data_IF_507838777773
#
_entry.id   IF_507838777773
#
_cell.length_a   1.000
_cell.length_b   1.000
_cell.length_c   1.000
_cell.angle_alpha   90.00
_cell.angle_beta   90.00
_cell.angle_gamma   90.00
#
_symmetry.space_group_name_H-M   'P 1'
#
loop_
_entity.id
_entity.type
_entity.pdbx_description
1 polymer ?
#
# COMPACT_ATOMS: atom_id res chain seq x y z
N UNK A 1 -5.11 11.92 -8.74
CA UNK A 1 -4.41 11.18 -9.86
C UNK A 1 -5.02 9.99 -9.73
N UNK A 2 -4.49 9.26 -8.77
CA UNK A 2 -4.56 7.84 -8.36
C UNK A 2 -5.90 7.31 -8.62
N UNK A 3 -6.49 7.61 -7.53
CA UNK A 3 -8.07 7.12 -8.35
C UNK A 3 -8.52 7.17 -9.56
N UNK A 4 -8.61 8.64 -9.98
CA UNK A 4 -8.57 8.53 -11.54
C UNK A 4 -8.47 7.40 -12.48
N UNK A 5 -7.13 7.63 -12.49
CA UNK A 5 -6.90 6.13 -13.32
C UNK A 5 -6.75 4.93 -13.20
N UNK A 6 -7.42 4.58 -11.66
CA UNK A 6 -7.81 3.00 -11.42
C UNK A 6 -9.53 3.39 -11.75
N UNK A 7 -10.29 4.24 -12.06
CA UNK A 7 -11.48 4.22 -12.01
C UNK A 7 -11.81 4.08 -13.74
N UNK A 8 -10.40 4.89 -14.59
CA UNK A 8 -10.39 4.69 -16.02
C UNK A 8 -10.20 3.38 -16.19
N UNK A 9 -9.41 2.94 -15.74
CA UNK A 9 -9.23 1.19 -16.05
C UNK A 9 -10.22 0.14 -15.66
N UNK A 10 -10.69 0.65 -14.10
CA UNK A 10 -12.03 -0.54 -13.76
C UNK A 10 -12.89 -0.15 -15.43
N UNK A 11 -13.54 1.22 -15.84
CA UNK A 11 -14.56 1.47 -16.71
C UNK A 11 -14.15 0.63 -18.08
N UNK A 12 -12.60 0.52 -18.37
CA UNK A 12 -11.94 -0.68 -19.51
C UNK A 12 -11.77 0.66 -20.43
N UNK A 13 -10.99 2.04 -20.14
CA UNK A 13 -10.66 3.02 -20.51
C UNK A 13 -8.92 2.31 -21.22
N UNK A 14 -8.30 2.86 -22.35
CA UNK A 14 -7.45 2.25 -22.86
C UNK A 14 -5.90 3.26 -22.66
N UNK A 15 -6.55 4.48 -21.75
CA UNK A 15 -5.71 5.09 -21.39
C UNK A 15 -4.62 5.72 -22.91
N UNK A 16 -5.04 5.87 -24.26
CA UNK A 16 -4.76 6.21 -25.19
C UNK A 16 -4.50 8.43 -25.00
N UNK A 17 -5.03 8.67 -24.19
CA UNK A 17 -5.46 9.87 -24.26
C UNK A 17 -4.76 10.38 -23.19
N UNK A 18 -4.15 9.78 -22.71
CA UNK A 18 -2.97 10.43 -20.97
C UNK A 18 -2.03 10.93 -21.40
N UNK A 19 -1.63 12.18 -21.38
CA UNK A 19 -0.52 12.47 -21.07
C UNK A 19 0.70 11.93 -20.26
N UNK A 20 1.16 10.47 -19.81
CA UNK A 20 1.87 9.77 -19.17
C UNK A 20 3.22 10.76 -18.19
N UNK A 21 3.76 11.47 -19.64
CA UNK A 21 4.92 12.18 -19.46
C UNK A 21 4.69 13.52 -18.44
N UNK A 22 3.29 14.07 -18.60
CA UNK A 22 3.06 15.25 -17.99
C UNK A 22 3.02 14.68 -16.43
N UNK A 23 1.96 13.91 -16.69
CA UNK A 23 1.15 13.21 -15.14
C UNK A 23 2.86 12.67 -14.22
N UNK A 24 4.02 12.23 -14.81
CA UNK A 24 4.88 11.73 -13.86
C UNK A 24 5.68 12.46 -13.28
N UNK A 25 5.61 13.80 -14.32
CA UNK A 25 6.60 14.77 -14.05
C UNK A 25 6.07 15.67 -12.75
N UNK A 26 4.37 15.80 -12.71
CA UNK A 26 3.84 16.22 -11.87
C UNK A 26 3.77 15.89 -10.67
N UNK A 27 3.84 13.90 -10.56
CA UNK A 27 4.30 13.14 -9.28
C UNK A 27 5.50 13.48 -8.76
N UNK A 28 6.15 13.27 -9.84
CA UNK A 28 7.83 13.56 -9.65
C UNK A 28 8.39 14.57 -8.40
N UNK A 29 7.90 16.16 -8.88
CA UNK A 29 7.57 17.48 -8.53
C UNK A 29 7.43 17.06 -6.54
N UNK A 30 5.93 16.30 -6.46
CA UNK A 30 5.84 16.09 -4.79
C UNK A 30 6.84 15.34 -4.07
N UNK A 31 7.61 15.12 -4.95
CA UNK A 31 8.06 14.05 -4.14
C UNK A 31 9.70 14.96 -2.97
N UNK A 32 9.59 14.59 -1.91
CA UNK A 32 10.08 15.84 -0.61
C UNK A 32 11.65 15.18 -0.44
N UNK A 33 12.29 16.11 0.32
CA UNK A 33 13.62 15.74 0.39
C UNK A 33 14.18 14.53 1.42
N UNK A 34 13.05 13.54 1.85
CA UNK A 34 13.44 12.58 2.38
C UNK A 34 13.01 11.18 1.74
N UNK A 35 12.67 11.59 0.94
CA UNK A 35 11.59 10.76 -0.02
C UNK A 35 10.27 10.47 -0.49
N UNK A 36 9.79 11.16 0.81
CA UNK A 36 8.21 11.03 1.31
C UNK A 36 7.19 11.93 -0.17
N UNK A 37 6.04 11.57 -0.43
CA UNK A 37 4.63 12.60 -0.83
C UNK A 37 3.99 13.02 -0.05
N UNK A 38 3.71 14.19 -0.40
CA UNK A 38 2.36 14.79 0.12
C UNK A 38 1.31 14.87 -0.87
N UNK A 39 0.12 14.81 -0.60
CA UNK A 39 -1.43 14.91 -1.14
C UNK A 39 -1.06 15.57 -2.56
N UNK A 40 -0.55 16.93 -1.94
CA UNK A 40 -0.49 17.95 -3.41
C UNK A 40 0.71 19.11 -2.80
N UNK A 41 1.08 19.98 -3.65
CA UNK A 41 2.55 20.58 -3.61
C UNK A 41 2.17 21.92 -2.43
N UNK A 42 2.92 22.14 -1.57
CA UNK A 42 2.65 22.62 -0.17
C UNK A 42 1.93 22.21 1.08
N UNK A 43 1.78 20.95 0.89
CA UNK A 43 0.53 20.14 1.72
C UNK A 43 2.11 19.40 2.42
N UNK A 44 1.43 19.54 4.14
CA UNK A 44 2.36 18.47 5.20
C UNK A 44 1.94 17.75 6.14
N UNK A 45 0.94 16.76 4.85
CA UNK A 45 0.48 15.65 4.75
C UNK A 45 1.15 14.61 4.78
N UNK A 46 2.83 14.59 4.12
CA UNK A 46 3.23 13.34 3.71
C UNK A 46 3.41 11.62 4.28
N UNK A 47 2.90 11.64 3.95
CA UNK A 47 2.81 9.85 4.40
C UNK A 47 3.18 8.67 3.39
N UNK A 48 3.21 7.28 4.46
CA UNK A 48 3.09 6.22 3.38
C UNK A 48 2.12 5.84 2.29
N UNK A 49 1.09 6.43 2.46
CA UNK A 49 -0.13 6.88 1.54
C UNK A 49 -0.03 6.77 -0.13
N UNK A 50 0.68 7.94 0.38
CA UNK A 50 0.94 9.26 -0.97
C UNK A 50 2.39 8.33 -1.16
N UNK A 51 3.26 7.92 -0.78
CA UNK A 51 3.96 7.04 -1.51
C UNK A 51 3.65 5.60 -2.52
N UNK A 52 2.59 5.09 -1.38
CA UNK A 52 2.05 3.85 -2.54
C UNK A 52 1.46 4.31 -3.50
N UNK A 53 0.47 5.82 -3.60
CA UNK A 53 -0.28 6.00 -4.86
C UNK A 53 0.77 6.84 -5.83
N UNK A 54 2.24 7.21 -5.43
CA UNK A 54 3.21 7.98 -6.28
C UNK A 54 3.67 6.40 -7.23
N UNK A 55 3.82 5.44 -6.17
CA UNK A 55 4.62 3.89 -6.96
C UNK A 55 2.96 3.37 -7.68
N UNK A 56 2.44 3.42 -7.74
CA UNK A 56 0.74 3.12 -8.30
C UNK A 56 0.49 3.57 -9.16
N UNK A 57 0.71 5.24 -9.59
CA UNK A 57 0.68 6.05 -10.69
C UNK A 57 2.03 5.63 -11.80
N UNK A 58 2.75 5.57 -11.49
CA UNK A 58 4.40 5.20 -11.82
C UNK A 58 3.89 3.91 -12.46
N UNK A 59 3.56 2.37 -11.59
CA UNK A 59 3.05 1.24 -12.18
C UNK A 59 1.97 1.53 -13.38
N UNK A 60 0.91 2.15 -13.63
CA UNK A 60 0.27 2.41 -14.54
C UNK A 60 1.15 3.06 -15.63
N UNK A 61 1.28 4.05 -15.51
CA UNK A 61 2.30 5.31 -16.50
C UNK A 61 3.64 5.05 -17.16
N UNK A 62 4.05 3.31 -16.41
CA UNK A 62 5.60 2.68 -17.38
C UNK A 62 5.15 1.64 -17.94
N UNK A 63 3.39 1.18 -17.34
CA UNK A 63 3.33 -0.46 -17.77
C UNK A 63 1.91 -0.72 -19.02
N UNK A 64 1.12 0.12 -18.40
CA UNK A 64 -0.22 0.33 -18.89
C UNK A 64 -0.77 0.78 -19.50
N UNK A 65 -0.12 2.24 -20.42
CA UNK A 65 -0.25 2.74 -20.96
C UNK A 65 0.44 2.89 -22.52
N UNK A 66 0.09 3.09 -23.85
CA UNK A 66 0.34 2.92 -25.08
C UNK A 66 2.06 3.72 -25.43
N UNK A 67 2.20 4.95 -24.35
CA UNK A 67 3.73 5.49 -24.89
C UNK A 67 3.81 5.68 -23.27
N UNK A 68 4.81 5.04 -23.02
CA UNK A 68 5.59 5.42 -20.97
C UNK A 68 6.08 6.59 -21.46
N UNK A 69 6.28 7.16 -20.00
CA UNK A 69 6.90 8.21 -19.73
C UNK A 69 8.63 7.61 -19.16
N UNK A 70 9.33 8.68 -19.88
CA UNK A 70 10.77 8.65 -19.52
C UNK A 70 10.93 9.41 -17.92
N UNK A 71 10.12 9.82 -17.34
CA UNK A 71 10.21 10.72 -16.33
C UNK A 71 10.09 9.73 -14.93
N UNK A 72 10.88 9.92 -13.86
CA UNK A 72 10.66 9.29 -12.85
C UNK A 72 10.89 9.53 -11.92
N UNK A 73 11.07 9.13 -10.64
CA UNK A 73 11.00 10.43 -9.46
C UNK A 73 12.22 9.15 -8.50
N UNK A 74 12.52 9.75 -7.28
CA UNK A 74 13.55 9.44 -6.80
C UNK A 74 13.13 7.69 -6.25
N UNK A 75 13.26 6.79 -6.74
CA UNK A 75 12.21 5.41 -6.38
C UNK A 75 13.29 4.87 -5.62
N UNK A 76 14.77 5.11 -5.46
CA UNK A 76 15.63 4.47 -3.69
C UNK A 76 15.21 5.43 -2.68
N UNK A 77 15.52 6.40 -3.10
CA UNK A 77 14.70 7.49 -1.86
C UNK A 77 13.35 7.39 -1.30
N UNK A 78 12.13 7.26 -2.25
CA UNK A 78 11.10 6.53 -1.69
C UNK A 78 11.04 5.58 -0.65
N UNK A 79 11.93 4.26 -1.28
CA UNK A 79 11.93 2.98 -0.66
C UNK A 79 12.77 3.34 0.34
N UNK A 80 13.65 4.35 0.88
CA UNK A 80 14.56 4.35 1.85
C UNK A 80 12.92 5.02 2.95
N UNK A 81 12.40 5.88 2.41
CA UNK A 81 11.84 6.70 3.27
C UNK A 81 10.34 5.11 3.61
N UNK A 82 9.88 4.53 2.84
CA UNK A 82 9.50 3.79 3.46
C UNK A 82 9.82 2.88 4.25
N UNK A 83 10.91 2.42 4.57
CA UNK A 83 11.69 1.91 5.21
C UNK A 83 11.94 1.82 6.72
N UNK A 84 12.25 2.99 6.48
CA UNK A 84 11.92 4.25 8.04
C UNK A 84 11.13 4.36 8.70
N UNK A 85 9.64 3.87 8.09
CA UNK A 85 8.24 3.88 8.47
C UNK A 85 8.10 2.45 9.11
N UNK A 86 9.09 1.50 9.26
CA UNK A 86 8.53 0.42 9.77
C UNK A 86 9.35 0.39 11.49
N UNK A 87 8.55 -0.04 12.24
CA UNK A 87 8.55 0.32 13.61
C UNK A 87 9.22 -1.37 14.19
N UNK A 88 9.28 -1.75 15.47
CA UNK A 88 10.25 -2.41 15.97
C UNK A 88 9.25 -3.83 16.22
N UNK A 89 8.05 -3.50 15.99
CA UNK A 89 7.03 -4.27 16.65
C UNK A 89 6.73 -5.20 14.67
N UNK A 90 7.26 -4.58 13.92
CA UNK A 90 7.11 -5.28 12.41
C UNK A 90 6.17 -4.54 11.65
N UNK A 91 5.08 -3.70 12.07
CA UNK A 91 4.47 -3.16 11.24
C UNK A 91 4.95 -1.86 10.83
N UNK A 92 3.90 -1.17 9.95
CA UNK A 92 4.76 0.33 9.40
C UNK A 92 3.33 1.50 9.97
N UNK A 93 4.09 2.53 10.11
CA UNK A 93 3.54 3.84 10.32
C UNK A 93 3.27 4.92 8.90
N UNK A 94 2.58 5.94 9.23
CA UNK A 94 2.57 6.83 8.09
C UNK A 94 4.05 8.13 8.14
N UNK A 95 4.71 7.59 8.91
CA UNK A 95 6.09 8.35 8.69
C UNK A 95 6.68 7.82 9.77
N UNK A 96 8.34 7.82 10.17
CA UNK A 96 9.16 7.49 10.91
C UNK A 96 8.83 7.44 12.02
N UNK A 97 8.65 6.73 13.64
CA UNK A 97 7.91 6.85 14.69
C UNK A 97 6.84 6.89 14.62
N UNK A 98 6.31 6.86 13.57
CA UNK A 98 4.22 7.04 14.11
C UNK A 98 4.03 5.48 13.83
N UNK A 99 2.95 5.60 14.92
CA UNK A 99 2.41 3.87 15.26
C UNK A 99 1.83 3.15 14.19
N UNK A 100 2.28 1.60 14.17
CA UNK A 100 1.89 1.09 13.43
C UNK A 100 0.66 0.68 12.87
N UNK A 101 0.48 0.89 11.60
CA UNK A 101 -1.38 0.41 11.46
C UNK A 101 -1.44 -0.58 10.40
N UNK A 102 -2.39 -1.15 9.97
CA UNK A 102 -2.20 -1.86 9.08
C UNK A 102 -2.93 -1.36 7.57
N UNK A 103 -4.19 -0.74 7.71
CA UNK A 103 -3.88 -0.08 6.27
C UNK A 103 -2.05 0.70 5.85
N UNK A 104 -1.55 1.04 6.70
CA UNK A 104 -0.40 1.76 6.24
C UNK A 104 0.73 1.02 6.05
N UNK A 105 0.85 -0.48 6.75
CA UNK A 105 1.88 -1.48 6.17
C UNK A 105 1.01 -1.78 5.13
N UNK A 106 0.23 -2.18 4.88
CA UNK A 106 -0.52 -2.30 3.13
C UNK A 106 -0.21 -1.45 2.27
N UNK A 107 -0.25 -0.24 2.11
CA UNK A 107 0.89 1.17 1.68
C UNK A 107 2.33 1.14 1.67
N UNK A 108 2.94 0.23 2.26
CA UNK A 108 4.47 -0.06 2.75
C UNK A 108 4.79 -0.79 2.04
N UNK A 109 3.87 -2.22 1.60
CA UNK A 109 4.16 -3.45 1.20
C UNK A 109 3.67 -3.27 -0.35
N UNK A 110 3.08 -2.87 -0.39
CA UNK A 110 2.09 -2.30 -2.20
C UNK A 110 2.84 -1.66 -2.79
N UNK A 111 3.65 -0.39 -2.50
CA UNK A 111 5.03 0.29 -2.49
C UNK A 111 6.36 -0.24 -3.42
N UNK A 112 6.61 -1.62 -2.35
CA UNK A 112 7.57 -2.07 -2.37
C UNK A 112 7.22 -3.13 -3.95
N UNK A 113 6.59 -3.64 -3.59
CA UNK A 113 5.80 -4.97 -4.39
C UNK A 113 5.60 -3.98 -5.88
N UNK A 114 5.29 -2.88 -6.14
CA UNK A 114 4.60 -1.93 -7.51
C UNK A 114 6.13 -1.97 -7.84
N UNK A 115 7.26 -1.69 -7.12
CA UNK A 115 8.66 -1.29 -7.81
C UNK A 115 8.96 -2.24 -8.44
N UNK A 116 8.76 -3.73 -7.38
CA UNK A 116 9.68 -4.92 -7.95
C UNK A 116 8.37 -6.25 -7.64
N UNK A 117 8.09 -6.18 -8.85
CA UNK A 117 6.39 -7.05 -8.88
C UNK A 117 6.82 -8.80 -8.46
N UNK A 118 8.41 -9.18 -9.11
CA UNK A 118 8.69 -9.74 -9.30
C UNK A 118 10.05 -10.59 -8.38
N UNK A 119 9.30 -9.55 -7.22
CA UNK A 119 10.65 -9.98 -6.21
C UNK A 119 9.53 -11.20 -4.88
N UNK A 120 10.08 -12.01 -5.03
CA UNK A 120 9.59 -12.90 -3.35
C UNK A 120 9.77 -12.04 -2.45
N UNK A 121 9.23 -11.17 -2.16
CA UNK A 121 9.06 -10.87 -0.49
C UNK A 121 8.75 -11.87 -0.26
N UNK A 122 7.79 -13.05 0.19
CA UNK A 122 7.34 -14.13 1.20
C UNK A 122 8.48 -15.24 1.37
N UNK A 123 9.99 -14.89 0.79
CA UNK A 123 10.84 -15.79 1.10
C UNK A 123 12.14 -14.65 1.85
N UNK A 124 11.93 -13.69 1.72
CA UNK A 124 12.72 -12.62 2.58
C UNK A 124 12.45 -12.71 3.96
N UNK A 125 13.42 -13.09 5.05
CA UNK A 125 13.39 -13.17 6.19
C UNK A 125 13.27 -11.88 6.72
N UNK A 126 13.56 -10.70 6.43
CA UNK A 126 13.32 -9.39 6.84
C UNK A 126 11.82 -9.30 6.84
N UNK A 127 10.68 -9.76 6.50
CA UNK A 127 9.25 -10.02 6.89
C UNK A 127 8.83 -10.51 7.68
N UNK A 128 9.50 -11.64 8.81
CA UNK A 128 9.51 -12.73 9.84
C UNK A 128 8.21 -11.86 10.83
N UNK A 129 8.99 -10.28 11.22
CA UNK A 129 8.56 -9.25 11.92
C UNK A 129 6.75 -9.42 11.42
N UNK A 130 6.99 -8.43 10.45
CA UNK A 130 6.13 -8.01 9.56
C UNK A 130 4.98 -9.49 9.20
N UNK A 131 5.06 -10.50 9.00
CA UNK A 131 3.63 -11.52 9.20
C UNK A 131 3.36 -11.46 10.32
N UNK A 132 4.42 -11.80 11.46
CA UNK A 132 3.50 -12.03 13.00
C UNK A 132 2.90 -11.26 13.24
N UNK A 133 3.29 -9.78 12.77
CA UNK A 133 2.15 -8.44 13.42
C UNK A 133 0.86 -8.43 12.40
N UNK A 134 0.86 -8.58 11.41
CA UNK A 134 -0.43 -9.22 10.50
C UNK A 134 -1.56 -10.36 10.98
N UNK A 135 -0.72 -10.94 11.18
CA UNK A 135 -1.15 -12.24 12.07
C UNK A 135 -1.93 -12.32 13.07
N UNK A 136 -1.54 -11.07 13.66
CA UNK A 136 -1.87 -10.83 15.11
C UNK A 136 -2.96 -9.64 15.10
N UNK A 137 -3.13 -9.39 13.90
CA UNK A 137 -4.59 -8.35 13.32
C UNK A 137 -5.63 -9.06 13.42
N UNK A 138 -5.45 -10.55 13.72
CA UNK A 138 -7.44 -11.41 13.61
C UNK A 138 -7.54 -11.48 14.86
N UNK A 139 -8.56 -10.86 15.08
CA UNK A 139 -9.54 -11.03 16.75
C UNK A 139 -10.74 -12.57 16.63
N UNK A 140 -10.61 -12.35 18.16
CA UNK A 140 -11.67 -13.42 18.20
C UNK A 140 -13.14 -13.52 17.63
N UNK A 141 -13.48 -12.68 16.94
CA UNK A 141 -14.47 -12.29 15.97
C UNK A 141 -14.34 -12.75 14.77
N UNK A 142 -13.21 -13.24 14.40
CA UNK A 142 -12.88 -13.43 13.14
C UNK A 142 -12.44 -11.98 12.17
N UNK A 143 -12.94 -10.96 12.40
CA UNK A 143 -12.33 -9.89 11.65
C UNK A 143 -11.43 -9.58 12.16
N UNK A 144 -10.75 -8.21 11.93
CA UNK A 144 -9.16 -7.20 12.17
C UNK A 144 -8.98 -5.85 12.39
N UNK A 145 -8.37 -5.67 13.55
CA UNK A 145 -8.05 -4.30 13.49
C UNK A 145 -6.97 -4.28 13.23
N UNK A 146 -7.38 -2.42 13.19
CA UNK A 146 -5.99 -1.52 12.47
C UNK A 146 -4.82 -1.63 13.17
N UNK A 147 -4.74 -1.99 14.67
CA UNK A 147 -3.83 -1.71 15.84
C UNK A 147 -3.76 -2.51 16.71
N UNK A 148 -2.99 -2.99 17.55
CA UNK A 148 -2.92 -3.38 18.76
C UNK A 148 -3.78 -2.89 19.75
N UNK A 149 -5.13 -3.70 20.90
CA UNK A 149 -5.81 -3.36 21.43
C UNK A 149 -6.94 -2.94 20.53
N UNK A 150 -7.41 -2.47 19.45
CA UNK A 150 -8.55 -1.74 18.95
C UNK A 150 -9.24 -2.94 18.56
N UNK A 151 -10.32 -2.34 18.49
CA UNK A 151 -11.90 -3.54 17.68
C UNK A 151 -11.56 -3.94 16.30
N UNK A 152 -11.89 -5.04 16.18
CA UNK A 152 -12.28 -5.32 14.62
C UNK A 152 -13.29 -4.60 13.97
N UNK A 153 -12.24 -4.00 12.45
CA UNK A 153 -12.99 -2.78 11.28
C UNK A 153 -13.08 -3.70 9.92
N UNK A 154 -14.39 -4.10 9.11
CA UNK A 154 -14.31 -4.33 7.96
C UNK A 154 -13.31 -3.88 7.09
N UNK A 155 -12.99 -3.03 6.97
CA UNK A 155 -11.48 -2.03 5.98
C UNK A 155 -10.32 -2.84 6.18
N UNK A 156 -10.22 -3.36 7.94
CA UNK A 156 -8.99 -3.94 7.58
C UNK A 156 -9.02 -5.65 6.75
N UNK A 157 -10.56 -6.42 7.07
CA UNK A 157 -10.43 -7.25 6.07
C UNK A 157 -9.75 -7.38 4.87
N UNK A 158 -9.63 -5.80 3.83
CA UNK A 158 -8.45 -5.94 3.12
C UNK A 158 -7.90 -5.76 3.70
N UNK A 159 -7.32 -4.62 4.38
CA UNK A 159 -5.77 -4.19 4.53
C UNK A 159 -4.46 -5.15 4.81
N UNK A 160 -5.33 -5.95 5.94
CA UNK A 160 -4.31 -7.05 6.44
C UNK A 160 -4.69 -8.51 5.36
N UNK A 161 -5.22 -9.03 5.05
CA UNK A 161 -5.59 -10.19 4.11
C UNK A 161 -4.52 -9.83 2.82
N UNK A 162 -4.75 -8.76 2.03
CA UNK A 162 -3.92 -8.43 1.04
C UNK A 162 -2.13 -8.35 1.37
N UNK A 163 -2.23 -7.80 2.16
CA UNK A 163 -0.77 -7.38 2.99
C UNK A 163 -0.26 -8.96 2.92
N UNK A 164 -1.31 -10.23 3.65
CA UNK A 164 -0.64 -11.90 3.57
C UNK A 164 -0.45 -11.87 2.22
N UNK A 165 -1.52 -11.70 1.45
CA UNK A 165 -1.53 -11.90 -0.28
C UNK A 165 0.10 -11.19 -0.97
N UNK A 166 0.54 -10.25 -0.68
CA UNK A 166 1.72 -9.55 -1.10
C UNK A 166 2.94 -10.55 -0.44
N UNK A 167 3.04 -10.84 0.93
CA UNK A 167 3.06 -11.50 1.52
C UNK A 167 3.25 -12.71 1.57
N UNK A 168 2.96 -13.58 0.43
CA UNK A 168 2.66 -15.03 0.43
C UNK A 168 2.22 -16.03 1.29
N UNK A 169 1.72 -15.11 2.34
CA UNK A 169 1.31 -16.12 3.70
C UNK A 169 -0.30 -15.82 3.76
N UNK A 170 -1.26 -15.49 3.05
CA UNK A 170 -2.76 -15.36 3.46
C UNK A 170 -3.35 -16.69 3.74
N UNK A 171 -2.53 -17.92 3.70
CA UNK A 171 -3.10 -19.01 3.64
C UNK A 171 -3.02 -19.58 5.65
N UNK A 172 -2.34 -18.40 6.16
CA UNK A 172 -1.74 -18.41 7.60
C UNK A 172 -2.98 -17.90 8.16
N UNK A 173 -4.31 -17.09 7.57
CA UNK A 173 -5.21 -16.55 8.45
C UNK A 173 -6.45 -17.84 8.59
N UNK A 174 -7.17 -17.59 9.79
CA UNK A 174 -8.70 -18.26 9.78
C UNK A 174 -9.44 -17.67 8.82
N UNK A 175 -9.80 -18.34 7.76
CA UNK A 175 -10.53 -17.95 6.21
C UNK A 175 -12.21 -18.24 6.69
N UNK A 176 -12.20 -19.43 7.78
CA UNK A 176 -14.08 -19.64 8.25
C UNK A 176 -14.07 -18.24 9.05
N UNK A 177 -12.88 -17.73 9.80
CA UNK A 177 -13.51 -16.91 10.91
C UNK A 177 -14.04 -15.41 10.40
N UNK A 178 -13.18 -15.37 9.44
CA UNK A 178 -12.96 -14.19 8.43
C UNK A 178 -14.19 -14.19 8.03
N UNK A 179 -14.48 -15.26 6.74
CA UNK A 179 -15.96 -15.25 6.41
C UNK A 179 -17.02 -14.79 7.23
N UNK A 180 -17.31 -15.82 8.41
CA UNK A 180 -18.42 -15.48 9.25
C UNK A 180 -18.29 -14.18 9.33
N UNK A 181 -17.31 -13.27 10.00
CA UNK A 181 -17.05 -11.81 10.38
C UNK A 181 -17.67 -10.64 9.40
N UNK A 182 -17.77 -11.02 7.96
CA UNK A 182 -17.68 -10.35 7.00
C UNK A 182 -19.60 -10.28 6.85
N UNK A 183 -20.28 -11.57 6.85
CA UNK A 183 -21.47 -11.80 6.89
C UNK A 183 -22.19 -11.07 7.75
N UNK A 184 -21.36 -10.60 9.19
CA UNK A 184 -22.17 -9.66 10.00
C UNK A 184 -21.94 -8.52 9.89
N UNK A 185 -21.32 -8.17 8.86
CA UNK A 185 -20.74 -6.74 8.38
C UNK A 185 -21.93 -5.70 7.30
N UNK A 186 -22.57 -6.93 6.42
CA UNK A 186 -23.07 -6.34 5.45
C UNK A 186 -24.90 -5.77 6.03
N UNK A 187 -25.04 -4.41 5.54
CA UNK A 187 -26.17 -4.20 5.39
C UNK A 187 -27.73 -5.65 4.79
N UNK A 188 -28.59 -5.13 5.39
CA UNK A 188 -29.62 -6.31 5.20
C UNK A 188 -29.94 -5.99 3.52
#
# INVERSE_FOLDING_TARGET
TYFALQLLLTLGDDLSLLDASVLMSEVAALQLADGSFPSAQGNLDADTRFTYMAFAIRYILQHLVKEPSTIDFDTEKALLFVSHCRNYDGGFGGSPGAESHAGLTWCALAAIHLHEPHRPIAQDPSYTQTIHWLLQRQNADGGFNGRFGKVSDVCYCFWVTASCCILGVADLLDQDALDAYLETCQTP
#
